data_IF_834383275778
#
_entry.id   IF_834383275778
#
_cell.length_a   1.000
_cell.length_b   1.000
_cell.length_c   1.000
_cell.angle_alpha   90.00
_cell.angle_beta   90.00
_cell.angle_gamma   90.00
#
_symmetry.space_group_name_H-M   'P 1'
#
loop_
_entity.id
_entity.type
_entity.pdbx_description
1 polymer ?
#
# COMPACT_ATOMS: atom_id res chain seq x y z
N UNK A 1 -15.05 -33.61 66.26
CA UNK A 1 -14.68 -32.24 67.84
C UNK A 1 -13.25 -32.22 67.34
N UNK A 2 -12.54 -31.60 67.15
CA UNK A 2 -11.35 -31.18 67.73
C UNK A 2 -11.13 -29.78 66.81
N UNK A 3 -11.12 -28.43 67.84
CA UNK A 3 -11.41 -26.73 67.61
C UNK A 3 -9.76 -26.23 67.60
N UNK A 4 -10.49 -25.74 65.94
CA UNK A 4 -9.53 -24.71 65.29
C UNK A 4 -8.55 -23.83 66.06
N UNK A 5 -7.24 -24.42 66.68
CA UNK A 5 -6.19 -23.08 67.52
C UNK A 5 -5.82 -22.17 66.59
N UNK A 6 -6.51 -21.25 66.03
CA UNK A 6 -5.62 -20.35 65.68
C UNK A 6 -4.80 -19.59 66.41
N UNK A 7 -3.40 -19.29 65.27
CA UNK A 7 -2.07 -18.91 66.22
C UNK A 7 -2.57 -17.01 66.32
N UNK A 8 -1.61 -16.58 67.45
CA UNK A 8 -1.62 -15.07 68.06
C UNK A 8 -1.45 -13.83 67.05
N UNK A 9 -2.25 -13.00 66.74
CA UNK A 9 -1.91 -11.92 65.85
C UNK A 9 -0.16 -11.46 66.12
N UNK A 10 0.12 -11.71 64.98
CA UNK A 10 1.65 -11.23 64.65
C UNK A 10 1.26 -9.56 64.79
N UNK A 11 1.37 -8.59 65.67
CA UNK A 11 1.55 -7.04 65.62
C UNK A 11 2.59 -6.57 64.87
N UNK A 12 2.09 -5.56 64.20
CA UNK A 12 2.44 -4.44 63.08
C UNK A 12 3.56 -3.94 63.64
N UNK A 13 5.23 -4.37 63.07
CA UNK A 13 5.88 -3.89 63.83
C UNK A 13 6.31 -2.38 63.13
N UNK A 14 5.82 -1.71 63.31
CA UNK A 14 6.13 -0.02 63.17
C UNK A 14 7.52 0.21 63.07
N UNK A 15 8.24 0.08 61.76
CA UNK A 15 9.29 0.61 61.20
C UNK A 15 9.23 2.37 60.92
N UNK A 16 9.98 2.26 62.15
CA UNK A 16 10.07 4.13 62.44
C UNK A 16 10.86 4.48 61.29
N UNK A 17 10.93 5.26 60.11
CA UNK A 17 11.88 5.75 59.26
C UNK A 17 12.98 6.00 60.07
N UNK A 18 14.11 5.85 59.28
CA UNK A 18 15.37 6.44 60.16
C UNK A 18 15.32 7.80 60.31
N UNK A 19 15.78 7.89 60.93
CA UNK A 19 16.16 9.40 61.22
C UNK A 19 16.91 10.68 60.28
N UNK A 20 15.95 11.43 60.00
CA UNK A 20 16.31 12.56 59.08
C UNK A 20 17.97 13.22 59.49
N UNK A 21 18.73 12.56 58.79
CA UNK A 21 20.22 13.38 58.63
C UNK A 21 20.41 14.79 59.35
N UNK A 22 20.31 15.01 60.53
CA UNK A 22 20.13 16.68 60.75
C UNK A 22 21.60 17.38 60.32
N UNK A 23 21.74 17.20 59.40
CA UNK A 23 22.82 18.12 58.55
C UNK A 23 22.54 18.12 57.07
N UNK A 24 20.85 17.43 57.25
CA UNK A 24 20.57 17.30 55.56
C UNK A 24 19.28 18.56 55.79
N UNK A 25 18.57 18.16 57.14
CA UNK A 25 17.56 19.12 57.41
C UNK A 25 18.34 20.68 57.32
N UNK A 26 19.38 20.65 58.02
CA UNK A 26 20.23 21.94 58.69
C UNK A 26 20.42 22.40 57.19
N UNK A 27 21.30 21.81 55.92
CA UNK A 27 21.52 22.10 54.75
C UNK A 27 20.30 23.05 53.94
N UNK A 28 18.62 22.04 54.20
CA UNK A 28 17.86 22.15 53.30
C UNK A 28 17.17 23.59 54.19
N UNK A 29 17.12 23.96 55.42
CA UNK A 29 16.87 25.01 56.29
C UNK A 29 17.80 26.03 55.88
N UNK A 30 19.44 25.95 55.16
CA UNK A 30 19.90 27.12 55.22
C UNK A 30 19.56 27.47 53.48
N UNK A 31 19.23 26.78 53.24
CA UNK A 31 18.88 26.53 51.25
C UNK A 31 17.70 27.81 50.95
N UNK A 32 16.91 27.18 52.19
CA UNK A 32 15.39 28.17 52.03
C UNK A 32 15.46 29.24 52.66
N UNK A 33 16.39 29.80 53.65
CA UNK A 33 16.80 30.75 54.28
C UNK A 33 17.68 32.05 53.35
N UNK A 34 18.67 30.92 52.18
CA UNK A 34 18.75 32.26 51.06
C UNK A 34 17.77 32.26 50.21
N UNK A 35 16.77 32.09 49.73
CA UNK A 35 15.69 32.43 48.94
C UNK A 35 15.20 33.38 49.21
N UNK A 36 14.86 33.99 50.80
CA UNK A 36 14.10 34.82 50.97
C UNK A 36 15.21 36.41 51.63
N UNK A 37 14.73 37.23 51.26
CA UNK A 37 15.46 38.60 51.67
C UNK A 37 15.96 38.89 52.72
N UNK A 38 14.83 38.93 53.63
CA UNK A 38 15.04 38.63 55.09
C UNK A 38 16.07 38.12 55.94
N UNK A 39 16.52 36.93 55.36
CA UNK A 39 17.06 35.90 56.03
C UNK A 39 18.65 35.95 55.47
N UNK A 40 18.91 36.37 54.18
CA UNK A 40 20.21 36.53 53.71
C UNK A 40 20.79 37.75 55.09
N UNK A 41 20.57 38.79 55.06
CA UNK A 41 20.69 39.73 56.43
C UNK A 41 21.59 39.15 57.96
N UNK A 42 20.78 38.42 58.35
CA UNK A 42 20.90 37.41 59.43
C UNK A 42 22.62 36.87 59.62
N UNK A 43 22.67 36.10 58.34
CA UNK A 43 23.77 35.60 57.76
C UNK A 43 24.92 36.56 57.20
N UNK A 44 24.89 37.26 56.66
CA UNK A 44 25.54 38.68 56.53
C UNK A 44 26.41 39.15 57.26
N UNK A 45 25.87 39.30 58.94
CA UNK A 45 26.32 39.68 60.29
C UNK A 45 27.35 38.36 60.93
N UNK A 46 27.15 37.47 60.21
CA UNK A 46 27.76 36.12 61.08
C UNK A 46 29.15 36.03 60.63
N UNK A 47 29.03 36.03 58.93
CA UNK A 47 30.73 35.71 57.78
C UNK A 47 31.07 37.35 58.01
N UNK A 48 31.49 38.08 58.76
CA UNK A 48 31.66 39.65 58.04
C UNK A 48 33.57 39.17 57.80
N UNK A 49 33.42 38.70 56.41
CA UNK A 49 34.60 38.88 55.71
C UNK A 49 34.73 39.35 54.36
N UNK A 50 34.87 40.19 53.69
CA UNK A 50 34.82 40.18 52.05
C UNK A 50 35.24 38.60 51.84
N UNK A 51 34.05 37.81 51.79
CA UNK A 51 34.08 36.96 50.41
C UNK A 51 34.01 37.49 49.31
N UNK A 52 34.74 37.91 48.20
CA UNK A 52 34.82 38.32 47.29
C UNK A 52 35.80 39.14 46.57
N UNK A 53 37.15 38.66 46.23
CA UNK A 53 37.67 38.62 45.69
C UNK A 53 38.50 37.72 45.07
N UNK A 54 37.90 37.11 44.23
CA UNK A 54 38.14 35.58 43.04
C UNK A 54 39.39 35.84 42.26
N UNK A 55 40.38 35.50 42.85
CA UNK A 55 41.50 35.57 41.71
C UNK A 55 40.98 35.23 40.32
N UNK A 56 41.02 36.24 38.94
CA UNK A 56 40.36 35.40 37.50
C UNK A 56 41.38 34.54 37.14
N UNK A 57 42.72 33.81 37.89
CA UNK A 57 43.65 33.33 37.31
C UNK A 57 43.39 31.57 37.46
N UNK A 58 42.12 31.28 36.91
CA UNK A 58 42.16 29.66 36.27
C UNK A 58 42.07 29.90 34.95
N UNK A 59 43.16 30.17 34.64
CA UNK A 59 43.57 29.40 33.17
C UNK A 59 42.23 28.24 32.66
N UNK A 60 41.93 28.50 31.76
CA UNK A 60 40.83 27.63 31.02
C UNK A 60 42.17 26.97 30.81
N UNK A 61 42.36 25.06 30.06
CA UNK A 61 43.61 24.76 29.25
C UNK A 61 44.26 25.69 27.72
N UNK A 62 42.93 26.57 27.70
CA UNK A 62 43.66 27.17 26.17
C UNK A 62 43.41 28.39 26.71
N UNK A 63 43.04 28.87 27.80
CA UNK A 63 42.96 30.70 27.82
C UNK A 63 42.41 31.62 26.78
N UNK A 64 41.17 30.64 25.80
CA UNK A 64 40.68 31.67 25.16
C UNK A 64 39.45 32.41 25.75
N UNK A 65 38.68 31.52 26.91
CA UNK A 65 37.82 32.23 27.60
C UNK A 65 38.25 33.65 28.69
N UNK A 66 39.24 33.85 28.84
CA UNK A 66 39.61 34.88 29.56
C UNK A 66 39.81 36.20 28.74
N UNK A 67 39.90 36.35 27.32
CA UNK A 67 40.10 36.81 25.93
C UNK A 67 38.64 37.63 25.44
N UNK A 68 37.36 36.73 26.31
CA UNK A 68 36.35 37.33 25.55
C UNK A 68 35.73 38.23 26.34
N UNK A 69 34.88 39.47 25.69
CA UNK A 69 34.32 40.55 26.64
C UNK A 69 32.93 40.09 26.95
N UNK A 70 32.39 40.18 28.27
CA UNK A 70 31.20 39.85 29.07
C UNK A 70 30.21 39.51 28.36
N UNK A 71 29.79 39.93 26.94
CA UNK A 71 28.92 39.93 25.99
C UNK A 71 29.12 38.58 25.53
N UNK A 72 30.63 38.41 24.67
CA UNK A 72 30.88 37.49 24.28
C UNK A 72 30.58 35.77 24.90
N UNK A 73 31.40 35.90 26.45
CA UNK A 73 31.03 35.34 27.56
C UNK A 73 29.92 34.40 27.89
N UNK A 74 28.89 35.72 28.04
CA UNK A 74 27.33 35.33 28.24
C UNK A 74 26.67 34.83 26.49
N UNK A 75 27.03 34.97 25.37
CA UNK A 75 26.90 34.63 24.23
C UNK A 75 27.08 32.72 24.44
N UNK A 76 28.47 32.86 24.58
CA UNK A 76 29.68 31.27 24.49
C UNK A 76 28.80 30.43 25.74
N UNK A 77 27.80 30.95 26.79
CA UNK A 77 27.54 30.57 27.96
C UNK A 77 26.43 29.81 27.80
N UNK A 78 25.40 30.83 26.80
CA UNK A 78 24.05 30.36 26.46
C UNK A 78 23.95 29.43 25.71
N UNK A 79 25.23 29.31 25.02
CA UNK A 79 25.18 28.56 23.52
C UNK A 79 25.54 27.29 24.21
N UNK A 80 26.38 27.36 25.45
CA UNK A 80 26.94 25.94 26.03
C UNK A 80 25.96 25.58 26.83
N UNK A 81 25.19 26.29 27.72
CA UNK A 81 23.73 25.61 28.17
C UNK A 81 22.84 25.43 27.40
N UNK A 82 22.87 25.52 25.81
CA UNK A 82 22.06 25.32 25.05
C UNK A 82 22.43 23.91 24.67
N UNK A 83 23.72 24.13 24.11
CA UNK A 83 24.09 21.98 23.84
C UNK A 83 24.16 21.30 24.32
N UNK A 84 24.10 21.92 25.81
CA UNK A 84 24.18 20.74 27.03
C UNK A 84 22.25 19.98 27.25
N UNK A 85 21.27 21.21 27.41
CA UNK A 85 19.98 20.80 27.29
C UNK A 85 19.53 20.28 25.87
N UNK A 86 19.87 20.64 25.03
CA UNK A 86 18.78 20.39 23.75
C UNK A 86 19.84 18.85 23.08
N UNK A 87 20.90 18.68 24.09
CA UNK A 87 21.65 17.28 22.91
C UNK A 87 20.82 16.56 23.13
N UNK A 88 19.44 16.12 24.09
CA UNK A 88 19.15 14.97 24.79
C UNK A 88 17.79 15.36 23.40
N UNK A 89 17.31 16.21 22.94
CA UNK A 89 16.32 16.98 21.89
C UNK A 89 16.17 16.23 20.53
N UNK A 90 17.70 16.55 20.08
CA UNK A 90 18.30 17.06 19.20
C UNK A 90 18.55 15.57 18.65
N UNK A 91 18.78 14.67 19.54
CA UNK A 91 19.27 13.13 19.39
C UNK A 91 17.70 12.13 19.15
N UNK A 92 16.73 12.77 19.93
CA UNK A 92 15.21 12.53 19.87
C UNK A 92 14.82 12.58 18.71
N UNK A 93 14.87 14.04 18.53
CA UNK A 93 14.27 14.39 17.06
C UNK A 93 14.98 13.91 15.53
N UNK A 94 16.21 13.53 15.66
CA UNK A 94 16.62 12.88 15.05
C UNK A 94 16.63 11.64 14.75
N UNK A 95 16.46 11.15 15.61
CA UNK A 95 15.95 9.30 15.80
C UNK A 95 14.37 9.43 15.18
N UNK A 96 13.58 10.18 15.52
CA UNK A 96 12.29 10.64 15.06
C UNK A 96 12.33 10.66 13.22
N UNK A 97 12.70 11.31 13.17
CA UNK A 97 12.46 12.05 11.54
C UNK A 97 13.59 10.24 11.11
N UNK A 98 14.72 9.70 11.48
CA UNK A 98 15.21 8.76 10.71
C UNK A 98 13.99 7.88 10.48
N UNK A 99 13.35 7.42 11.86
CA UNK A 99 12.30 6.22 11.72
C UNK A 99 11.02 6.82 10.88
N UNK A 100 10.83 8.18 10.81
CA UNK A 100 9.55 8.56 9.78
C UNK A 100 10.23 7.97 8.55
N UNK A 101 11.40 8.59 8.30
CA UNK A 101 12.05 8.45 6.57
C UNK A 101 12.38 7.20 6.50
N UNK A 102 12.59 5.95 7.14
CA UNK A 102 12.35 4.69 6.92
C UNK A 102 11.32 4.54 6.71
N UNK A 103 10.05 4.56 7.63
CA UNK A 103 8.63 4.14 7.56
C UNK A 103 8.38 4.31 5.56
N UNK A 104 8.10 6.19 5.60
CA UNK A 104 8.01 6.57 4.66
C UNK A 104 8.78 5.32 3.22
N UNK A 105 10.03 5.40 3.33
CA UNK A 105 10.83 4.38 2.34
C UNK A 105 10.11 3.30 2.10
N UNK A 106 9.77 2.51 3.33
CA UNK A 106 8.99 1.13 3.26
C UNK A 106 7.80 1.25 2.96
N UNK A 107 7.21 2.19 2.84
CA UNK A 107 5.67 2.33 2.39
C UNK A 107 5.86 2.66 0.69
N UNK A 108 6.69 3.63 0.30
CA UNK A 108 6.76 3.57 -1.03
C UNK A 108 7.14 2.74 -1.98
N UNK A 109 7.83 2.17 -0.96
CA UNK A 109 8.16 0.76 -1.49
C UNK A 109 7.45 -0.20 -1.91
N UNK A 110 6.65 -0.29 -0.79
CA UNK A 110 5.27 -1.29 -1.12
C UNK A 110 4.36 -0.69 -1.65
N UNK A 111 4.32 0.59 -1.80
CA UNK A 111 3.07 1.00 -2.82
C UNK A 111 3.87 0.57 -4.52
N UNK A 112 5.00 1.00 -4.54
CA UNK A 112 5.60 0.26 -5.95
C UNK A 112 5.15 -1.22 -6.24
N UNK A 113 5.77 -1.96 -5.26
CA UNK A 113 5.65 -3.58 -5.07
C UNK A 113 3.96 -4.02 -5.95
N UNK A 114 2.75 -3.13 -4.79
CA UNK A 114 1.74 -3.46 -5.24
C UNK A 114 1.41 -2.86 -6.51
N UNK A 115 2.09 -1.49 -7.25
CA UNK A 115 1.57 -1.34 -8.55
C UNK A 115 1.83 -2.28 -9.50
N UNK A 116 3.89 -3.01 -9.45
CA UNK A 116 4.30 -3.61 -10.52
C UNK A 116 3.32 -4.84 -10.59
N UNK A 117 2.94 -5.65 -9.10
CA UNK A 117 2.20 -6.68 -9.04
C UNK A 117 0.62 -6.90 -9.61
N UNK A 118 -0.16 -5.68 -9.76
CA UNK A 118 -1.22 -5.47 -10.51
C UNK A 118 -0.88 -5.78 -11.64
N UNK A 119 0.21 -4.47 -12.03
CA UNK A 119 0.31 -4.70 -13.98
C UNK A 119 0.64 -5.51 -14.18
N UNK A 120 1.64 -6.75 -13.71
CA UNK A 120 1.87 -8.22 -14.03
C UNK A 120 0.71 -9.05 -13.97
N UNK A 121 -0.28 -8.85 -12.77
CA UNK A 121 -1.61 -9.70 -12.81
C UNK A 121 -2.05 -9.46 -14.08
N UNK A 122 -2.79 -7.70 -14.41
CA UNK A 122 -3.42 -7.54 -15.77
C UNK A 122 -2.85 -8.29 -17.06
N UNK A 123 -1.73 -7.62 -16.75
CA UNK A 123 -0.64 -8.48 -18.30
C UNK A 123 -0.88 -9.94 -18.13
N UNK A 124 -1.33 -10.31 -17.26
CA UNK A 124 -1.03 -12.22 -16.87
C UNK A 124 -2.60 -12.41 -17.60
N UNK A 125 -3.91 -11.98 -16.50
CA UNK A 125 -5.31 -12.11 -17.00
C UNK A 125 -5.81 -11.42 -18.49
N UNK A 126 -4.88 -10.52 -19.13
CA UNK A 126 -5.12 -10.28 -20.30
C UNK A 126 -5.02 -11.57 -21.50
N UNK A 127 -3.77 -11.53 -21.43
CA UNK A 127 -2.88 -12.95 -21.61
C UNK A 127 -3.79 -14.42 -21.66
N UNK A 128 -4.47 -14.70 -20.41
CA UNK A 128 -5.16 -16.17 -20.80
C UNK A 128 -6.10 -16.01 -20.82
N UNK A 129 -6.95 -14.87 -20.92
CA UNK A 129 -8.35 -14.16 -21.39
C UNK A 129 -8.03 -14.50 -23.02
N UNK A 130 -6.62 -13.75 -23.31
CA UNK A 130 -7.09 -13.79 -24.99
C UNK A 130 -6.42 -15.55 -25.44
N UNK A 131 -5.55 -16.26 -24.54
CA UNK A 131 -6.13 -17.33 -25.14
C UNK A 131 -6.90 -18.69 -24.86
N UNK A 132 -7.62 -18.36 -23.87
CA UNK A 132 -9.27 -19.24 -23.53
C UNK A 132 -9.52 -18.94 -24.50
N UNK A 133 -9.81 -17.59 -25.47
CA UNK A 133 -10.69 -17.08 -26.50
C UNK A 133 -10.37 -18.24 -27.79
N UNK A 134 -8.92 -17.77 -28.08
CA UNK A 134 -8.21 -18.76 -28.73
C UNK A 134 -8.27 -20.56 -28.85
N UNK A 135 -8.12 -21.15 -28.14
CA UNK A 135 -8.59 -22.25 -27.96
C UNK A 135 -10.09 -22.35 -27.79
N UNK A 136 -10.92 -21.80 -27.66
CA UNK A 136 -12.27 -21.66 -28.03
C UNK A 136 -12.33 -21.80 -29.09
N UNK A 137 -12.44 -20.78 -29.98
CA UNK A 137 -12.01 -20.76 -31.39
C UNK A 137 -11.64 -22.14 -32.17
N UNK A 138 -10.62 -21.95 -32.02
CA UNK A 138 -10.14 -23.86 -32.50
C UNK A 138 -10.97 -24.68 -32.19
N UNK A 139 -11.39 -25.28 -31.43
CA UNK A 139 -12.34 -26.00 -30.66
C UNK A 139 -13.64 -25.64 -31.78
N UNK A 140 -14.41 -24.59 -31.29
CA UNK A 140 -15.62 -24.07 -32.46
C UNK A 140 -14.64 -24.60 -33.61
N UNK A 141 -13.77 -24.25 -34.66
CA UNK A 141 -13.32 -24.72 -36.28
C UNK A 141 -13.44 -26.20 -35.91
N UNK A 142 -13.06 -26.61 -34.97
CA UNK A 142 -13.01 -28.52 -35.35
C UNK A 142 -14.36 -29.20 -34.66
N UNK A 143 -15.08 -28.47 -34.16
CA UNK A 143 -16.98 -28.88 -33.39
C UNK A 143 -17.62 -28.83 -35.20
N UNK A 144 -17.07 -27.67 -35.92
CA UNK A 144 -17.75 -27.47 -36.76
C UNK A 144 -17.25 -28.49 -38.10
N UNK A 145 -16.26 -29.00 -38.14
CA UNK A 145 -15.61 -29.23 -39.14
C UNK A 145 -15.83 -31.26 -38.73
N UNK A 146 -16.32 -31.31 -37.64
CA UNK A 146 -16.92 -32.80 -37.56
C UNK A 146 -18.31 -32.63 -37.55
N UNK A 147 -19.31 -31.69 -37.42
CA UNK A 147 -20.33 -31.53 -37.73
C UNK A 147 -21.03 -32.28 -38.87
N UNK A 148 -21.97 -33.70 -37.98
CA UNK A 148 -22.80 -34.02 -39.28
C UNK A 148 -24.13 -33.53 -39.82
N UNK A 149 -24.74 -32.25 -39.00
CA UNK A 149 -25.74 -31.47 -39.86
C UNK A 149 -26.98 -32.24 -38.43
N UNK A 150 -26.99 -32.67 -37.13
CA UNK A 150 -27.50 -32.60 -36.09
C UNK A 150 -27.40 -31.30 -35.72
N UNK A 151 -28.70 -31.26 -35.09
CA UNK A 151 -29.16 -29.49 -34.24
C UNK A 151 -28.57 -29.08 -33.08
N UNK A 152 -28.39 -30.52 -32.57
CA UNK A 152 -27.41 -30.21 -31.52
C UNK A 152 -26.38 -30.07 -31.51
N UNK A 153 -25.52 -30.89 -32.89
CA UNK A 153 -24.33 -30.57 -32.62
C UNK A 153 -23.64 -29.06 -33.66
N UNK A 154 -24.37 -28.19 -33.58
CA UNK A 154 -24.14 -27.07 -34.07
C UNK A 154 -23.43 -26.16 -33.22
N UNK A 155 -22.09 -25.63 -33.73
CA UNK A 155 -20.96 -24.68 -32.46
C UNK A 155 -21.71 -23.49 -32.78
N UNK A 156 -22.11 -22.74 -32.17
CA UNK A 156 -22.85 -21.49 -31.79
C UNK A 156 -21.53 -20.65 -31.82
N UNK A 157 -21.15 -19.53 -32.29
CA UNK A 157 -19.86 -18.68 -32.67
C UNK A 157 -19.76 -17.65 -31.39
N UNK A 158 -20.17 -18.57 -29.93
CA UNK A 158 -20.47 -17.38 -28.33
C UNK A 158 -19.59 -18.39 -27.14
N UNK A 159 -19.51 -17.81 -26.37
CA UNK A 159 -18.29 -18.56 -25.57
C UNK A 159 -18.69 -19.66 -24.77
N UNK A 160 -19.84 -19.75 -24.82
CA UNK A 160 -20.11 -21.51 -24.29
C UNK A 160 -20.59 -21.68 -25.57
N UNK A 161 -20.73 -21.99 -26.66
CA UNK A 161 -21.14 -22.89 -27.40
C UNK A 161 -22.28 -23.05 -27.28
N UNK A 162 -23.58 -21.99 -27.18
CA UNK A 162 -24.68 -22.65 -26.71
C UNK A 162 -25.33 -21.87 -27.49
N UNK A 163 -27.18 -22.43 -28.04
CA UNK A 163 -27.93 -21.38 -28.76
C UNK A 163 -28.68 -19.84 -27.88
N UNK A 164 -28.66 -20.19 -26.73
CA UNK A 164 -29.29 -19.39 -25.48
C UNK A 164 -28.20 -17.92 -25.24
N UNK A 165 -26.98 -17.86 -25.46
CA UNK A 165 -26.30 -17.46 -25.26
C UNK A 165 -25.73 -15.86 -26.75
N UNK A 166 -26.44 -16.50 -27.48
CA UNK A 166 -26.46 -16.05 -28.67
C UNK A 166 -26.39 -14.48 -28.84
N UNK A 167 -26.17 -13.39 -28.41
CA UNK A 167 -26.22 -12.21 -28.75
C UNK A 167 -25.14 -11.42 -29.97
N UNK A 168 -25.71 -10.21 -30.09
CA UNK A 168 -24.57 -9.63 -31.07
C UNK A 168 -23.65 -9.05 -30.67
N UNK A 169 -23.53 -8.32 -29.36
CA UNK A 169 -21.77 -8.42 -28.71
C UNK A 169 -21.25 -9.51 -28.36
N UNK A 170 -21.75 -10.59 -27.77
CA UNK A 170 -20.99 -11.70 -27.76
C UNK A 170 -20.72 -12.84 -29.12
N UNK A 171 -20.82 -12.82 -30.35
CA UNK A 171 -20.44 -13.26 -31.61
C UNK A 171 -19.21 -12.16 -32.25
N UNK A 172 -19.79 -10.90 -31.73
CA UNK A 172 -18.61 -10.05 -32.50
C UNK A 172 -17.44 -10.23 -31.20
N UNK A 173 -17.79 -10.11 -30.08
CA UNK A 173 -16.53 -10.31 -29.52
C UNK A 173 -15.85 -11.67 -29.56
N UNK A 174 -16.28 -12.83 -29.84
CA UNK A 174 -16.20 -13.97 -30.26
C UNK A 174 -15.02 -14.32 -31.67
N UNK A 175 -15.37 -13.26 -32.76
CA UNK A 175 -14.45 -13.70 -33.41
C UNK A 175 -13.44 -12.78 -33.53
N UNK A 176 -13.91 -11.42 -33.20
CA UNK A 176 -12.81 -10.09 -32.58
C UNK A 176 -11.94 -10.40 -31.39
N UNK A 177 -12.05 -11.66 -30.60
CA UNK A 177 -10.93 -12.15 -29.43
C UNK A 177 -10.43 -13.55 -30.27
N UNK A 178 -11.57 -14.45 -30.67
CA UNK A 178 -10.44 -15.43 -31.08
C UNK A 178 -10.11 -15.82 -32.21
N UNK A 179 -10.20 -14.80 -33.58
CA UNK A 179 -9.10 -14.53 -34.42
C UNK A 179 -7.89 -13.50 -34.18
N UNK A 180 -8.43 -12.39 -32.98
CA UNK A 180 -7.53 -11.36 -33.02
C UNK A 180 -6.50 -10.30 -34.24
N UNK A 181 -7.66 -10.11 -33.76
CA UNK A 181 -6.45 -8.40 -35.52
C UNK A 181 -5.71 -7.96 -35.22
N UNK A 182 -5.08 -7.91 -33.63
CA UNK A 182 -3.71 -7.37 -33.62
C UNK A 182 -2.70 -8.59 -33.82
N UNK A 183 -3.00 -9.86 -33.92
CA UNK A 183 -1.96 -10.61 -34.19
C UNK A 183 -1.63 -10.89 -35.13
N UNK A 184 -3.23 -11.46 -36.05
CA UNK A 184 -3.45 -12.00 -37.43
C UNK A 184 -3.21 -11.24 -38.29
N UNK A 185 -3.12 -10.12 -38.22
CA UNK A 185 -3.22 -8.87 -39.11
C UNK A 185 -4.53 -8.53 -39.68
N UNK A 186 -4.82 -7.60 -40.24
CA UNK A 186 -6.69 -7.32 -40.56
C UNK A 186 -6.69 -7.81 -41.97
N UNK A 187 -5.71 -8.29 -42.99
CA UNK A 187 -5.95 -8.99 -44.06
C UNK A 187 -6.34 -10.36 -43.88
N UNK A 188 -5.87 -11.12 -42.84
CA UNK A 188 -6.07 -12.14 -43.00
C UNK A 188 -7.40 -12.31 -41.97
N UNK A 189 -7.56 -11.54 -40.97
CA UNK A 189 -9.03 -10.94 -40.14
C UNK A 189 -9.94 -11.17 -41.21
N UNK A 190 -10.02 -10.64 -42.26
CA UNK A 190 -11.03 -10.34 -43.33
C UNK A 190 -11.08 -11.50 -43.94
N UNK A 191 -10.26 -12.40 -44.27
CA UNK A 191 -10.30 -13.37 -45.01
C UNK A 191 -11.05 -14.70 -44.30
N UNK A 192 -10.57 -14.24 -42.79
CA UNK A 192 -11.29 -15.64 -42.19
C UNK A 192 -12.78 -14.95 -41.94
N UNK A 193 -13.10 -13.54 -41.70
CA UNK A 193 -14.76 -13.23 -41.96
C UNK A 193 -15.27 -13.68 -42.85
N UNK A 194 -14.76 -13.51 -44.19
CA UNK A 194 -15.39 -13.87 -45.32
C UNK A 194 -15.59 -15.33 -45.25
N UNK A 195 -14.69 -16.20 -45.02
CA UNK A 195 -14.99 -17.62 -44.90
C UNK A 195 -15.87 -18.31 -44.09
N UNK A 196 -16.46 -17.13 -42.25
CA UNK A 196 -17.31 -17.68 -41.69
C UNK A 196 -18.79 -16.86 -41.92
N UNK A 197 -18.95 -15.76 -42.83
CA UNK A 197 -19.50 -15.18 -43.92
C UNK A 197 -20.31 -16.16 -44.15
N UNK A 198 -19.56 -16.99 -45.03
CA UNK A 198 -19.99 -18.08 -46.18
C UNK A 198 -20.68 -19.11 -45.67
N UNK A 199 -19.62 -19.60 -44.10
CA UNK A 199 -20.26 -20.34 -43.26
C UNK A 199 -21.89 -20.39 -42.88
N UNK A 200 -21.89 -19.39 -42.31
CA UNK A 200 -23.24 -18.88 -41.49
C UNK A 200 -24.53 -18.87 -42.23
N UNK A 201 -24.26 -18.79 -43.92
CA UNK A 201 -25.22 -18.39 -44.85
C UNK A 201 -26.68 -19.34 -44.52
N UNK A 202 -27.80 -18.86 -44.51
CA UNK A 202 -28.69 -19.32 -44.37
C UNK A 202 -29.34 -20.62 -44.87
N UNK A 203 -28.79 -20.22 -46.30
CA UNK A 203 -28.86 -21.31 -47.31
C UNK A 203 -28.30 -22.66 -46.44
N UNK A 204 -26.92 -22.46 -46.67
CA UNK A 204 -25.92 -23.47 -46.70
C UNK A 204 -26.08 -24.24 -45.27
N UNK A 205 -26.65 -23.09 -44.11
CA UNK A 205 -26.93 -24.48 -43.19
C UNK A 205 -28.26 -24.89 -43.56
N UNK A 206 -29.10 -24.33 -43.81
CA UNK A 206 -30.26 -25.17 -43.61
C UNK A 206 -30.13 -26.26 -44.67
N UNK A 207 -29.26 -26.47 -45.73
CA UNK A 207 -28.45 -27.62 -46.69
C UNK A 207 -28.05 -28.73 -45.73
N UNK A 208 -27.35 -27.51 -44.91
CA UNK A 208 -26.65 -28.85 -43.90
C UNK A 208 -27.55 -29.88 -42.94
N UNK A 209 -28.20 -28.81 -42.63
CA UNK A 209 -29.83 -29.48 -41.82
C UNK A 209 -30.50 -30.25 -42.61
N UNK A 210 -30.76 -30.57 -43.89
CA UNK A 210 -31.51 -31.68 -44.07
C UNK A 210 -32.85 -31.07 -44.67
N UNK A 211 -33.03 -29.65 -44.25
CA UNK A 211 -34.37 -28.95 -45.17
C UNK A 211 -35.17 -28.36 -43.64
N UNK A 212 -35.37 -29.80 -42.93
CA UNK A 212 -36.24 -29.53 -41.95
C UNK A 212 -36.06 -28.57 -41.07
N UNK A 213 -35.57 -27.25 -41.07
CA UNK A 213 -35.03 -26.47 -39.65
C UNK A 213 -36.12 -26.00 -38.82
N UNK A 214 -36.05 -26.16 -37.89
CA UNK A 214 -37.29 -24.89 -36.80
C UNK A 214 -37.21 -23.73 -37.40
N UNK A 215 -38.18 -22.95 -37.51
CA UNK A 215 -38.15 -21.66 -37.32
C UNK A 215 -36.85 -20.60 -36.25
N UNK A 216 -37.66 -20.83 -35.37
CA UNK A 216 -36.66 -20.17 -34.28
C UNK A 216 -34.97 -20.68 -34.14
N UNK A 217 -34.12 -21.58 -34.72
CA UNK A 217 -33.16 -21.71 -35.13
C UNK A 217 -32.76 -21.23 -36.27
N UNK A 218 -33.70 -21.18 -37.23
CA UNK A 218 -33.36 -20.50 -38.67
C UNK A 218 -33.43 -18.69 -38.37
N UNK A 219 -34.31 -18.41 -37.33
CA UNK A 219 -33.62 -16.61 -37.00
C UNK A 219 -32.11 -16.75 -36.44
N UNK A 220 -32.10 -17.51 -35.68
CA UNK A 220 -30.48 -17.33 -34.80
C UNK A 220 -29.42 -17.34 -35.03
N UNK A 221 -29.58 -18.27 -36.88
CA UNK A 221 -28.64 -18.59 -37.83
C UNK A 221 -28.19 -17.22 -38.56
N UNK A 222 -29.55 -16.60 -39.31
CA UNK A 222 -29.88 -15.22 -39.79
C UNK A 222 -29.16 -14.07 -38.68
N UNK A 223 -29.26 -13.91 -37.71
CA UNK A 223 -28.92 -13.69 -36.41
C UNK A 223 -27.81 -13.53 -36.37
N UNK A 224 -26.88 -14.20 -36.23
CA UNK A 224 -25.34 -14.54 -36.05
C UNK A 224 -24.40 -14.11 -37.99
N UNK A 225 -25.61 -14.77 -39.20
CA UNK A 225 -25.02 -14.50 -40.54
C UNK A 225 -25.09 -12.73 -40.81
N UNK A 226 -25.93 -11.64 -40.24
CA UNK A 226 -26.02 -10.27 -40.48
C UNK A 226 -25.22 -9.81 -39.42
N UNK A 227 -24.69 -10.45 -38.15
CA UNK A 227 -24.06 -9.51 -37.35
C UNK A 227 -22.29 -9.96 -37.67
N UNK A 228 -22.06 -11.49 -38.48
CA UNK A 228 -20.68 -11.50 -39.38
C UNK A 228 -20.69 -10.61 -40.43
N UNK A 229 -21.63 -10.37 -40.98
CA UNK A 229 -22.22 -9.43 -42.40
C UNK A 229 -21.64 -7.42 -42.24
N UNK A 230 -22.08 -7.19 -40.66
CA UNK A 230 -21.97 -5.80 -40.24
C UNK A 230 -20.18 -5.89 -40.04
N UNK A 231 -19.48 -7.42 -39.04
CA UNK A 231 -18.14 -6.67 -38.66
C UNK A 231 -17.65 -6.94 -39.41
N UNK A 232 -17.98 -7.82 -41.12
CA UNK A 232 -17.22 -7.90 -41.81
C UNK A 232 -17.08 -6.30 -42.93
N UNK A 233 -18.16 -5.92 -42.63
CA UNK A 233 -18.46 -4.54 -44.06
C UNK A 233 -17.63 -3.48 -42.56
N UNK A 234 -17.94 -3.57 -41.54
CA UNK A 234 -17.30 -2.46 -40.76
C UNK A 234 -15.45 -2.49 -40.73
N UNK A 235 -15.27 -3.27 -40.89
CA UNK A 235 -13.76 -3.96 -40.63
C UNK A 235 -13.44 -3.59 -42.37
N UNK A 236 -13.92 -3.96 -43.19
CA UNK A 236 -13.86 -3.33 -44.81
C UNK A 236 -14.11 -2.00 -44.72
N UNK A 237 -14.64 -1.17 -44.44
CA UNK A 237 -14.62 0.71 -44.63
C UNK A 237 -13.62 0.92 -43.39
N UNK A 238 -12.99 0.26 -42.71
CA UNK A 238 -11.82 1.12 -41.98
C UNK A 238 -10.83 0.82 -42.58
N UNK A 239 -10.62 0.17 -44.06
CA UNK A 239 -9.44 0.10 -44.92
C UNK A 239 -9.37 1.05 -45.93
N UNK A 240 -10.72 1.77 -46.13
CA UNK A 240 -11.36 2.15 -47.30
C UNK A 240 -10.97 4.01 -47.01
#
# INVERSE_FOLDING_TARGET
MAKAQTPPPIGIVAIDPPPLDTEAAFRESLFDAMADDEGAAYWENVYGQPIHVYSQEKAGPDGELERMDDDEYAAFVRQKMWEKTHQGLLEERARREERRKRKEREEDEARRLTREMERSLRKGEERRRRKGWRERFEEYGKAWGEWDGELEGIAWPVRSGRREDVDADAVRDFFVMGIDPEEVGEAEFLAKLKEERVRWHPDKIQQKLGGKVDQAVMRDVTAVFQIVDKLWSDTRSKRQ
#
